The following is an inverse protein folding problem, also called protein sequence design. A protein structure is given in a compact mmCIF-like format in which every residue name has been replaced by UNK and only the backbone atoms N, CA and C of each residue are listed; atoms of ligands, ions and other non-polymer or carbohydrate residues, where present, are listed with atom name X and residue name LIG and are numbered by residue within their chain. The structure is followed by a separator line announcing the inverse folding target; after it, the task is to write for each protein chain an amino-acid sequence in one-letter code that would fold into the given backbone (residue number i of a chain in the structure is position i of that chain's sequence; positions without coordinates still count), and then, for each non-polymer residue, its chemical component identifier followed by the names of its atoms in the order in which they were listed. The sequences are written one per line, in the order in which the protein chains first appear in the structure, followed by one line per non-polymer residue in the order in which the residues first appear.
data_IF_846884090998
#
_entry.id   IF_846884090998
#
_cell.length_a   1.000
_cell.length_b   1.000
_cell.length_c   1.000
_cell.angle_alpha   90.00
_cell.angle_beta   90.00
_cell.angle_gamma   90.00
#
_symmetry.space_group_name_H-M   'P 1'
#
loop_
_entity.id
_entity.type
_entity.pdbx_description
1 polymer ?
#
# COMPACT_ATOMS: atom_id res chain seq x y z
N UNK A 1 -8.73 12.72 9.43
CA UNK A 1 -10.22 12.67 8.48
C UNK A 1 -10.91 11.19 8.54
N UNK A 2 -12.34 11.51 8.25
CA UNK A 2 -13.17 10.53 8.29
C UNK A 2 -12.76 9.06 7.51
N UNK A 3 -12.39 8.48 7.88
CA UNK A 3 -12.63 6.82 7.07
C UNK A 3 -13.71 7.24 6.39
N UNK A 4 -13.35 6.75 5.01
CA UNK A 4 -14.21 6.29 3.45
C UNK A 4 -15.57 5.25 4.25
N UNK A 5 -16.52 5.55 4.44
CA UNK A 5 -17.37 3.91 4.60
C UNK A 5 -17.91 3.04 3.24
N UNK A 6 -17.35 1.82 3.26
CA UNK A 6 -17.42 1.13 2.07
C UNK A 6 -19.10 0.80 2.25
N UNK A 7 -19.77 1.01 1.82
CA UNK A 7 -21.00 0.64 1.34
C UNK A 7 -21.63 -0.31 0.86
N UNK A 8 -20.34 -0.54 -0.42
CA UNK A 8 -20.71 -1.15 -2.12
C UNK A 8 -19.79 -2.52 -2.21
N UNK A 9 -19.29 -3.25 -2.81
CA UNK A 9 -18.32 -3.94 -3.32
C UNK A 9 -17.78 -3.41 -4.39
N UNK A 10 -18.31 -2.92 -5.64
CA UNK A 10 -18.28 -2.51 -6.89
C UNK A 10 -17.69 -1.12 -7.05
N UNK A 11 -17.29 0.00 -5.76
CA UNK A 11 -17.48 0.82 -5.92
C UNK A 11 -18.73 2.02 -6.24
N UNK A 12 -19.63 1.42 -6.37
CA UNK A 12 -21.03 2.27 -6.56
C UNK A 12 -20.95 3.09 -4.98
N UNK A 13 -22.49 4.00 -4.85
CA UNK A 13 -22.94 4.36 -3.52
C UNK A 13 -24.51 4.40 -3.24
N UNK A 14 -24.41 3.11 -1.83
CA UNK A 14 -25.86 3.32 -1.83
C UNK A 14 -26.52 3.79 -1.23
N UNK A 15 -25.67 5.14 -0.36
CA UNK A 15 -26.41 6.15 0.12
C UNK A 15 -26.69 7.05 -0.71
N UNK A 16 -26.59 6.77 -2.10
CA UNK A 16 -27.32 8.17 -2.89
C UNK A 16 -27.98 7.17 -4.39
N UNK A 17 -28.24 5.47 -4.07
CA UNK A 17 -28.50 4.62 -5.13
C UNK A 17 -30.56 5.09 -4.84
N UNK A 18 -30.63 5.49 -6.30
CA UNK A 18 -31.94 5.89 -6.47
C UNK A 18 -32.78 4.26 -6.70
N UNK A 19 -32.25 3.26 -6.33
CA UNK A 19 -33.37 2.01 -6.41
C UNK A 19 -33.09 1.75 -5.26
N UNK A 20 -33.02 2.22 -4.14
CA UNK A 20 -33.05 1.99 -2.89
C UNK A 20 -33.99 1.91 -2.25
N UNK A 21 -34.64 2.96 -1.99
CA UNK A 21 -36.16 3.23 -1.80
C UNK A 21 -36.79 2.80 -2.35
N UNK A 22 -37.27 2.69 -3.51
CA UNK A 22 -38.56 2.07 -4.44
C UNK A 22 -38.08 0.45 -4.13
N UNK A 23 -37.23 -0.03 -4.20
CA UNK A 23 -37.44 -1.48 -4.25
C UNK A 23 -36.95 -2.20 -2.71
N UNK A 24 -37.18 -1.20 -1.78
CA UNK A 24 -36.75 -1.61 -0.22
C UNK A 24 -35.44 -2.00 -0.10
N UNK A 25 -34.48 -1.77 -0.96
CA UNK A 25 -32.95 -2.64 -0.73
C UNK A 25 -32.36 -1.98 0.42
N UNK A 26 -31.66 -3.41 1.49
CA UNK A 26 -30.83 -2.90 2.48
C UNK A 26 -29.59 -2.50 1.82
N UNK A 27 -29.13 -2.49 0.86
CA UNK A 27 -28.09 -2.28 0.51
C UNK A 27 -26.86 -3.31 0.56
N UNK A 28 -26.02 -3.25 -0.48
CA UNK A 28 -25.25 -4.17 -1.11
C UNK A 28 -24.31 -4.90 -0.01
N UNK A 29 -23.71 -4.32 0.55
CA UNK A 29 -22.72 -4.66 1.71
C UNK A 29 -23.52 -5.40 2.72
N UNK A 30 -25.11 -4.46 3.51
CA UNK A 30 -25.62 -4.90 3.97
C UNK A 30 -26.55 -6.53 3.74
N UNK A 31 -26.54 -6.58 2.66
CA UNK A 31 -27.55 -7.84 2.04
C UNK A 31 -26.57 -8.99 1.54
N UNK A 32 -25.03 -8.42 1.99
CA UNK A 32 -23.95 -9.75 1.98
C UNK A 32 -24.12 -9.82 -0.40
N UNK A 33 -24.49 -8.57 -1.08
CA UNK A 33 -24.06 -8.98 -2.65
C UNK A 33 -25.88 -9.70 -3.21
N UNK A 34 -26.82 -9.09 -2.14
CA UNK A 34 -28.16 -9.21 -3.09
C UNK A 34 -29.08 -8.00 -3.02
N UNK A 35 -28.64 -7.14 -4.04
CA UNK A 35 -28.79 -5.68 -4.21
C UNK A 35 -30.39 -6.20 -5.08
N UNK A 36 -31.19 -5.01 -5.54
CA UNK A 36 -32.64 -5.15 -5.60
C UNK A 36 -32.96 -5.92 -6.56
N UNK A 37 -31.66 -6.21 -7.51
CA UNK A 37 -31.90 -7.36 -8.99
C UNK A 37 -31.38 -8.94 -8.18
N UNK A 38 -31.47 -8.97 -7.55
CA UNK A 38 -30.85 -10.59 -6.60
C UNK A 38 -29.46 -10.35 -6.68
N UNK A 39 -28.85 -11.78 -7.43
CA UNK A 39 -27.21 -12.18 -7.42
C UNK A 39 -26.33 -11.00 -7.98
N UNK A 40 -25.19 -10.85 -7.78
CA UNK A 40 -24.08 -9.95 -8.08
C UNK A 40 -22.55 -10.50 -7.52
N UNK A 41 -22.29 -11.14 -9.34
CA UNK A 41 -20.71 -11.70 -9.40
C UNK A 41 -19.76 -11.16 -8.69
N UNK A 42 -19.81 -9.47 -8.71
CA UNK A 42 -18.90 -8.90 -7.94
C UNK A 42 -18.84 -8.80 -6.54
N UNK A 43 -20.15 -9.05 -5.56
CA UNK A 43 -20.36 -9.66 -4.49
C UNK A 43 -19.68 -10.85 -4.10
N UNK A 44 -19.95 -11.80 -4.74
CA UNK A 44 -19.99 -13.54 -4.88
C UNK A 44 -18.05 -13.66 -4.67
N UNK A 45 -17.75 -12.91 -5.63
CA UNK A 45 -16.29 -12.60 -6.00
C UNK A 45 -15.23 -12.15 -4.65
N UNK A 46 -16.11 -10.65 -4.07
CA UNK A 46 -15.52 -9.96 -3.27
C UNK A 46 -15.73 -10.68 -1.71
N UNK A 47 -16.67 -11.38 -1.60
CA UNK A 47 -16.60 -12.20 -0.31
C UNK A 47 -15.98 -13.36 -0.33
N UNK A 48 -15.97 -14.25 -1.40
CA UNK A 48 -15.34 -15.21 -1.76
C UNK A 48 -13.60 -15.26 -1.46
N UNK A 49 -13.06 -14.31 -1.83
CA UNK A 49 -12.30 -13.70 -1.83
C UNK A 49 -11.29 -13.35 -0.62
N UNK A 50 -12.18 -13.02 0.21
CA UNK A 50 -12.18 -12.16 1.77
C UNK A 50 -11.80 -10.69 1.87
N UNK A 51 -12.56 -9.90 0.60
CA UNK A 51 -12.46 -8.58 -0.47
C UNK A 51 -13.67 -7.45 0.36
N UNK A 52 -12.89 -6.32 1.56
CA UNK A 52 -14.12 -5.22 1.35
C UNK A 52 -14.77 -4.79 0.25
N UNK A 53 -13.99 -4.82 -0.98
CA UNK A 53 -14.19 -4.13 -2.11
C UNK A 53 -13.17 -4.23 -3.29
N UNK A 54 -13.56 -4.11 -4.66
CA UNK A 54 -13.12 -4.37 -5.34
C UNK A 54 -11.40 -3.73 -5.53
N UNK A 55 -11.41 -2.22 -4.89
CA UNK A 55 -10.56 -1.74 -4.56
C UNK A 55 -9.29 -2.51 -4.03
N UNK A 56 -9.70 -3.20 -2.94
CA UNK A 56 -8.64 -4.15 -2.16
C UNK A 56 -8.04 -5.30 -3.12
N UNK A 57 -8.58 -5.43 -3.98
CA UNK A 57 -8.36 -6.42 -5.68
C UNK A 57 -6.80 -6.50 -5.67
N UNK A 58 -5.76 -7.45 -6.07
CA UNK A 58 -4.18 -7.24 -6.26
C UNK A 58 -4.60 -7.17 -7.51
N UNK A 59 -5.29 -7.40 -8.77
CA UNK A 59 -5.42 -7.69 -10.22
C UNK A 59 -6.63 -6.18 -10.75
N UNK A 60 -6.77 -5.13 -9.80
CA UNK A 60 -7.02 -3.96 -9.70
C UNK A 60 -6.76 -3.07 -10.40
N UNK A 61 -7.91 -2.27 -11.68
CA UNK A 61 -9.17 -2.89 -11.74
C UNK A 61 -9.06 -4.07 -12.43
N UNK A 62 -10.05 -5.09 -12.51
CA UNK A 62 -9.82 -6.49 -13.11
C UNK A 62 -10.94 -6.64 -13.99
N UNK A 63 -10.74 -7.39 -15.11
CA UNK A 63 -11.84 -7.92 -15.98
C UNK A 63 -13.19 -7.59 -15.49
N UNK A 64 -13.84 -8.15 -14.38
CA UNK A 64 -14.78 -8.51 -14.10
C UNK A 64 -15.36 -7.52 -14.09
N UNK A 65 -15.19 -6.44 -13.29
CA UNK A 65 -15.11 -4.87 -12.83
C UNK A 65 -15.32 -4.44 -14.10
N UNK A 66 -14.49 -4.26 -14.88
CA UNK A 66 -14.40 -3.44 -16.35
C UNK A 66 -15.94 -3.95 -17.11
N UNK A 67 -15.81 -5.25 -17.56
CA UNK A 67 -17.15 -5.62 -18.03
C UNK A 67 -18.34 -4.99 -17.73
N UNK A 68 -18.75 -5.05 -15.87
CA UNK A 68 -19.25 -3.93 -15.54
C UNK A 68 -19.59 -2.66 -15.23
N UNK A 69 -18.21 -2.26 -15.69
CA UNK A 69 -18.26 -0.46 -15.78
C UNK A 69 -19.00 0.11 -17.21
N UNK A 70 -18.08 -0.82 -17.94
CA UNK A 70 -18.56 -0.48 -19.29
C UNK A 70 -19.41 -1.12 -20.27
N UNK A 71 -20.14 -1.74 -19.42
CA UNK A 71 -21.47 -2.83 -20.07
C UNK A 71 -22.95 -1.58 -20.63
N UNK A 72 -22.59 -2.19 -22.06
CA UNK A 72 -23.26 -1.24 -23.10
C UNK A 72 -24.77 -0.73 -22.37
N UNK A 73 -25.49 -1.61 -21.37
CA UNK A 73 -26.99 -1.10 -20.88
C UNK A 73 -26.66 -0.44 -19.49
N UNK A 74 -25.98 -1.11 -18.93
CA UNK A 74 -25.50 -1.19 -17.39
C UNK A 74 -24.61 -0.40 -17.13
N UNK A 75 -23.72 -0.27 -17.32
CA UNK A 75 -22.46 0.32 -17.52
C UNK A 75 -22.40 1.82 -16.99
N UNK A 76 -21.47 2.30 -16.20
CA UNK A 76 -21.26 3.88 -15.80
C UNK A 76 -19.99 4.52 -16.23
N UNK A 77 -20.02 3.87 -17.33
CA UNK A 77 -18.52 4.58 -18.17
C UNK A 77 -17.12 4.70 -17.34
N UNK A 78 -16.98 3.51 -16.33
CA UNK A 78 -15.94 3.86 -15.29
C UNK A 78 -15.99 4.61 -14.32
N UNK A 79 -17.24 5.20 -14.01
CA UNK A 79 -16.98 5.64 -12.68
C UNK A 79 -17.14 4.74 -11.31
N UNK A 80 -17.36 3.65 -11.20
CA UNK A 80 -17.23 2.91 -10.30
C UNK A 80 -15.95 2.48 -9.94
N UNK A 81 -15.30 2.12 -11.20
CA UNK A 81 -13.26 2.62 -10.94
C UNK A 81 -12.86 3.29 -10.52
N UNK A 82 -13.43 4.39 -11.01
CA UNK A 82 -12.67 5.68 -10.15
C UNK A 82 -13.15 5.92 -8.86
N UNK A 83 -14.35 5.66 -8.40
CA UNK A 83 -14.68 5.93 -7.38
C UNK A 83 -14.28 4.35 -6.45
N UNK A 84 -13.84 3.68 -6.80
CA UNK A 84 -12.70 2.68 -6.22
C UNK A 84 -11.60 3.23 -5.77
N UNK A 85 -10.87 3.46 -6.63
CA UNK A 85 -10.00 4.26 -6.51
C UNK A 85 -9.40 5.60 -5.32
N UNK A 86 -10.50 6.33 -5.31
CA UNK A 86 -10.79 7.66 -4.57
C UNK A 86 -10.80 6.88 -3.12
N UNK A 87 -11.97 6.17 -2.68
CA UNK A 87 -12.15 5.00 -1.87
C UNK A 87 -10.78 4.67 -1.26
N UNK A 88 -10.21 4.31 -2.10
CA UNK A 88 -8.71 2.95 -1.67
C UNK A 88 -7.41 4.28 -0.80
N UNK A 89 -7.48 5.57 -2.06
CA UNK A 89 -6.56 6.75 -1.66
C UNK A 89 -6.78 7.08 -0.41
N UNK A 90 -8.42 7.07 0.06
CA UNK A 90 -8.28 8.10 1.38
C UNK A 90 -8.49 7.12 2.27
N UNK A 91 -8.56 5.50 1.97
CA UNK A 91 -8.54 4.54 3.28
C UNK A 91 -6.78 4.39 3.29
N UNK A 92 -6.21 4.78 2.41
CA UNK A 92 -4.52 4.65 2.85
C UNK A 92 -3.92 5.91 3.29
N UNK A 93 -4.42 6.99 3.30
CA UNK A 93 -4.12 8.50 3.88
C UNK A 93 -4.72 8.47 5.27
N UNK A 94 -5.95 7.62 5.65
CA UNK A 94 -6.43 7.46 6.57
C UNK A 94 -5.61 6.19 7.82
N UNK A 95 -4.86 5.53 7.17
CA UNK A 95 -4.08 4.55 7.55
C UNK A 95 -2.70 5.14 8.11
N UNK A 96 -2.45 6.04 7.30
CA UNK A 96 -1.05 6.61 7.31
C UNK A 96 -1.73 8.23 8.30
N UNK A 97 -2.53 8.14 9.03
CA UNK A 97 -2.66 9.53 9.83
C UNK A 97 -1.93 8.87 10.76
N UNK A 98 -0.72 10.44 11.44
CA UNK A 98 -0.29 10.11 12.67
C UNK A 98 1.08 9.24 12.92
N UNK A 99 1.19 8.55 11.55
CA UNK A 99 2.68 7.16 11.73
C UNK A 99 3.33 7.46 10.99
N UNK A 100 4.87 7.19 11.29
CA UNK A 100 5.85 7.19 10.76
C UNK A 100 6.07 6.92 9.20
N UNK A 101 6.33 7.86 8.53
CA UNK A 101 6.57 7.40 6.82
C UNK A 101 7.19 6.34 6.56
N UNK A 102 8.88 6.35 7.68
CA UNK A 102 9.79 5.44 7.62
C UNK A 102 9.49 3.87 7.90
N UNK A 103 9.46 2.95 6.92
CA UNK A 103 9.58 1.58 7.46
C UNK A 103 10.48 0.91 8.25
N UNK A 104 10.10 0.15 8.64
CA UNK A 104 11.03 -0.85 9.52
C UNK A 104 12.17 -1.28 8.89
N UNK A 105 12.55 -1.58 7.63
CA UNK A 105 13.46 -1.78 6.79
C UNK A 105 14.09 -0.56 6.17
N UNK A 106 13.69 0.65 6.49
CA UNK A 106 14.58 2.22 6.50
C UNK A 106 13.81 2.39 5.12
N UNK A 107 12.81 1.86 4.19
CA UNK A 107 12.33 2.57 2.79
C UNK A 107 11.56 3.08 3.46
N UNK A 108 11.06 4.89 2.57
CA UNK A 108 10.66 5.50 2.46
C UNK A 108 8.77 5.19 1.95
N UNK A 109 8.31 5.12 2.86
CA UNK A 109 6.23 5.08 2.21
C UNK A 109 6.40 6.49 1.12
N UNK A 110 6.46 7.72 1.37
CA UNK A 110 6.36 8.92 0.78
C UNK A 110 6.59 8.75 -0.31
N UNK A 111 7.62 7.50 -0.80
CA UNK A 111 8.12 7.36 -2.27
C UNK A 111 8.32 6.14 -2.86
N UNK A 112 7.33 5.32 -1.90
CA UNK A 112 6.98 3.86 -2.49
C UNK A 112 5.96 3.87 -3.55
N UNK A 113 6.21 3.32 -4.74
CA UNK A 113 5.47 3.15 -5.96
C UNK A 113 4.39 2.65 -5.57
N UNK A 114 4.10 1.79 -4.41
CA UNK A 114 2.74 1.00 -4.14
C UNK A 114 1.61 2.34 -2.89
N UNK A 115 2.65 3.70 -2.55
CA UNK A 115 2.26 4.40 -2.13
C UNK A 115 0.72 4.83 -1.86
N UNK A 116 0.41 4.71 -3.18
CA UNK A 116 -1.68 4.88 -3.25
C UNK A 116 -2.47 3.71 -3.04
N UNK A 117 -2.16 2.49 -2.72
CA UNK A 117 -2.50 1.44 -2.43
C UNK A 117 -1.91 0.85 -1.27
N UNK A 118 -0.81 0.96 -0.79
CA UNK A 118 -0.18 0.35 0.76
C UNK A 118 -0.39 1.33 2.13
N UNK A 119 -1.13 1.40 3.18
CA UNK A 119 -0.81 1.91 4.16
C UNK A 119 0.36 2.53 4.93
N UNK A 120 1.73 1.91 4.71
CA UNK A 120 2.97 1.33 4.69
C UNK A 120 2.74 0.24 5.98
N UNK A 121 4.08 -0.33 6.61
CA UNK A 121 3.95 -1.76 7.33
C UNK A 121 3.78 -1.14 8.69
N UNK A 122 3.42 0.26 9.39
CA UNK A 122 2.70 0.95 10.48
C UNK A 122 1.36 0.58 10.69
N UNK A 123 0.75 0.51 9.42
CA UNK A 123 -0.81 0.47 9.71
C UNK A 123 -1.25 -1.02 9.59
N UNK A 124 -2.63 -0.49 9.85
CA UNK A 124 -3.38 -1.78 9.30
C UNK A 124 -3.91 -2.11 7.87
N UNK A 125 -3.30 -1.37 7.49
CA UNK A 125 -3.85 -1.50 6.10
C UNK A 125 -2.35 -1.89 4.86
N UNK A 126 -1.81 -2.54 5.57
CA UNK A 126 0.02 -3.02 4.56
C UNK A 126 -0.09 -3.45 3.15
N UNK A 127 0.17 -3.49 2.33
CA UNK A 127 0.15 -4.27 1.26
C UNK A 127 1.47 -4.96 1.31
N UNK A 128 2.48 -4.79 1.82
CA UNK A 128 3.80 -5.57 1.55
C UNK A 128 3.92 -6.77 1.49
N UNK A 129 4.19 -6.67 -0.13
CA UNK A 129 4.50 -8.61 -0.56
C UNK A 129 5.24 -9.55 0.92
N UNK A 130 6.41 -9.25 1.39
CA UNK A 130 6.58 -9.65 2.41
C UNK A 130 5.89 -9.91 3.80
N UNK A 131 5.09 -9.07 4.16
CA UNK A 131 4.20 -9.40 5.24
C UNK A 131 3.58 -10.30 4.66
N UNK A 132 3.00 -10.01 3.32
CA UNK A 132 1.65 -11.71 3.10
C UNK A 132 2.38 -13.02 2.61
N UNK A 133 3.45 -12.94 2.33
CA UNK A 133 4.08 -14.25 2.14
C UNK A 133 4.44 -14.87 3.60
N UNK A 134 4.46 -14.29 4.48
CA UNK A 134 5.45 -13.88 5.83
C UNK A 134 4.35 -15.18 6.68
N UNK A 135 4.62 -15.97 7.46
CA UNK A 135 3.98 -16.58 8.58
C UNK A 135 2.95 -15.42 9.57
N UNK A 136 1.91 -15.78 9.78
CA UNK A 136 1.36 -14.76 10.39
C UNK A 136 0.74 -13.27 9.48
N UNK A 137 0.79 -13.11 8.93
CA UNK A 137 0.97 -11.82 7.82
C UNK A 137 1.95 -10.49 8.30
N UNK A 138 3.09 -11.02 8.93
CA UNK A 138 3.67 -9.96 9.82
C UNK A 138 5.23 -9.97 9.04
N UNK A 139 5.81 -9.29 8.30
CA UNK A 139 6.85 -9.07 7.54
C UNK A 139 7.88 -9.45 9.06
N UNK A 140 9.54 -10.26 8.44
CA UNK A 140 10.16 -10.86 9.43
C UNK A 140 11.05 -9.50 10.11
N UNK A 141 11.23 -7.89 9.78
CA UNK A 141 11.63 -6.78 10.16
C UNK A 141 10.94 -6.16 11.27
N UNK A 142 9.60 -6.60 10.66
CA UNK A 142 8.49 -5.68 11.63
C UNK A 142 8.64 -6.65 12.85
N UNK A 143 8.65 -7.89 12.86
CA UNK A 143 8.60 -9.04 13.89
C UNK A 143 9.91 -8.88 14.57
N UNK A 144 11.01 -9.26 14.13
CA UNK A 144 12.25 -8.21 14.51
C UNK A 144 12.35 -7.26 15.42
N UNK A 145 11.75 -6.15 15.10
CA UNK A 145 12.25 -5.14 15.45
C UNK A 145 11.30 -4.84 17.06
N UNK A 146 10.05 -5.57 16.82
CA UNK A 146 8.76 -5.93 17.88
C UNK A 146 9.72 -6.38 18.80
N UNK A 147 10.26 -7.40 18.93
CA UNK A 147 10.96 -8.28 19.80
C UNK A 147 11.91 -7.52 20.17
N UNK A 148 13.16 -6.76 19.52
CA UNK A 148 13.69 -6.16 20.11
C UNK A 148 13.65 -4.88 20.51
N UNK A 149 12.22 -4.29 20.84
CA UNK A 149 11.58 -2.85 20.99
C UNK A 149 12.62 -1.96 20.53
N UNK A 150 12.78 -1.77 19.31
CA UNK A 150 13.53 -1.32 17.46
C UNK A 150 12.40 -0.30 17.16
N UNK A 151 12.67 1.24 16.90
CA UNK A 151 11.54 1.62 16.37
C UNK A 151 11.92 1.19 14.69
N UNK A 152 13.26 1.08 14.20
CA UNK A 152 13.24 0.13 12.96
C UNK A 152 14.39 -0.53 12.96
N UNK A 153 14.64 -0.98 11.89
CA UNK A 153 16.34 -1.92 11.60
C UNK A 153 17.50 -0.86 11.84
N UNK A 154 17.12 0.74 11.48
CA UNK A 154 18.37 1.79 11.71
C UNK A 154 18.88 1.77 13.00
N UNK A 155 18.24 1.14 13.85
CA UNK A 155 18.73 1.33 15.40
C UNK A 155 19.17 -0.16 15.74
N UNK A 156 19.19 -0.67 14.64
CA UNK A 156 19.79 -2.33 15.18
C UNK A 156 21.58 -2.51 14.72
N UNK A 157 22.27 -2.36 15.76
CA UNK A 157 23.71 -2.73 15.54
C UNK A 157 24.23 -3.64 14.39
N UNK A 158 23.61 -4.85 14.52
CA UNK A 158 23.66 -5.61 13.32
C UNK A 158 23.40 -5.45 12.20
N UNK A 159 22.80 -4.29 11.43
CA UNK A 159 22.12 -4.13 10.58
C UNK A 159 23.36 -4.22 9.55
N UNK A 160 24.35 -3.61 9.28
CA UNK A 160 25.28 -3.89 8.36
C UNK A 160 25.38 -5.25 7.71
N UNK A 161 25.38 -6.38 8.31
CA UNK A 161 25.11 -7.77 8.39
C UNK A 161 24.28 -8.51 7.98
N UNK A 162 23.11 -8.03 8.67
CA UNK A 162 22.02 -8.45 8.70
C UNK A 162 20.96 -8.94 7.18
N UNK A 163 20.53 -10.03 7.50
CA UNK A 163 20.24 -10.70 6.32
C UNK A 163 18.62 -10.61 6.29
N UNK A 164 18.05 -11.05 7.45
CA UNK A 164 16.62 -11.19 7.90
C UNK A 164 15.57 -9.98 7.15
N UNK A 165 14.57 -10.69 6.09
CA UNK A 165 13.92 -10.30 5.75
C UNK A 165 13.73 -9.96 4.44
N UNK A 166 13.27 -8.53 4.26
CA UNK A 166 13.83 -7.51 2.97
C UNK A 166 15.16 -7.33 2.91
N UNK A 167 16.24 -8.05 3.88
CA UNK A 167 17.71 -7.86 3.76
C UNK A 167 18.26 -8.89 3.16
N UNK A 168 17.45 -10.23 2.71
CA UNK A 168 18.08 -11.18 2.62
C UNK A 168 18.59 -11.13 1.08
N UNK A 169 19.46 -11.24 0.40
CA UNK A 169 20.23 -11.09 -0.70
C UNK A 169 19.46 -11.63 -2.04
N UNK A 170 18.54 -12.03 -1.89
CA UNK A 170 18.06 -12.41 -3.56
C UNK A 170 17.05 -11.30 -3.86
N UNK A 171 16.44 -10.65 -2.79
CA UNK A 171 15.66 -9.33 -3.36
C UNK A 171 16.17 -8.21 -3.60
N UNK A 172 15.34 -7.89 -4.87
CA UNK A 172 15.80 -7.56 -5.87
C UNK A 172 15.95 -5.98 -5.01
N UNK A 173 14.89 -5.21 -3.67
CA UNK A 173 14.94 -4.20 -3.13
C UNK A 173 16.19 -4.06 -2.07
N UNK A 174 16.88 -5.50 -1.54
CA UNK A 174 17.71 -5.43 -0.34
C UNK A 174 18.72 -4.39 -0.12
N UNK A 175 19.85 -4.10 -1.02
CA UNK A 175 20.60 -3.15 -0.93
C UNK A 175 20.03 -1.92 -1.25
N UNK A 176 19.18 -1.46 -1.39
CA UNK A 176 18.15 -0.22 -1.68
C UNK A 176 17.83 0.74 -0.05
N UNK A 177 17.34 -1.17 0.16
CA UNK A 177 16.86 -0.79 1.82
C UNK A 177 17.66 -0.79 2.88
N UNK A 178 18.99 -1.41 2.63
CA UNK A 178 20.10 -1.57 3.86
C UNK A 178 20.39 -0.53 3.49
N UNK A 179 21.12 0.20 2.45
CA UNK A 179 21.43 1.67 2.29
C UNK A 179 20.75 2.95 2.85
N UNK A 180 19.19 2.61 2.60
CA UNK A 180 18.67 3.83 3.30
C UNK A 180 18.47 3.84 4.73
N UNK A 181 18.57 2.70 5.59
CA UNK A 181 18.21 2.00 6.82
C UNK A 181 19.60 2.48 7.41
N UNK A 182 20.63 2.16 6.65
CA UNK A 182 22.39 2.30 7.45
C UNK A 182 22.43 4.16 7.15
N UNK A 183 21.44 4.82 6.71
CA UNK A 183 21.83 6.34 6.24
C UNK A 183 21.07 6.90 7.36
N UNK A 184 19.34 6.52 7.69
CA UNK A 184 18.99 7.13 8.68
C UNK A 184 19.74 6.48 10.32
N UNK A 185 20.28 5.04 10.12
CA UNK A 185 21.31 4.98 11.44
C UNK A 185 22.43 6.07 11.81
N UNK A 186 23.04 6.62 10.69
CA UNK A 186 23.75 7.62 10.81
C UNK A 186 23.13 9.34 10.64
N UNK A 187 22.61 9.52 10.22
CA UNK A 187 22.48 11.32 9.98
C UNK A 187 20.76 11.42 10.72
N UNK A 188 19.49 10.13 11.27
CA UNK A 188 18.41 10.01 11.68
C UNK A 188 17.56 10.55 10.49
N UNK A 189 16.09 10.12 11.20
CA UNK A 189 14.81 10.32 10.09
C UNK A 189 14.70 11.47 9.32
N UNK A 190 14.93 12.57 9.84
CA UNK A 190 14.68 14.06 9.32
C UNK A 190 15.20 14.24 8.20
N UNK A 191 16.58 13.88 8.31
CA UNK A 191 17.64 13.79 7.23
C UNK A 191 17.36 13.41 6.19
N UNK A 192 17.27 12.00 6.28
CA UNK A 192 16.52 10.85 5.22
C UNK A 192 15.17 11.56 4.52
N UNK A 193 14.39 12.25 5.14
CA UNK A 193 13.39 12.57 4.28
C UNK A 193 13.32 13.39 3.58
N UNK A 194 14.22 14.70 3.94
CA UNK A 194 14.99 15.39 3.32
C UNK A 194 15.78 14.94 1.51
N UNK A 195 16.65 14.43 2.09
CA UNK A 195 17.41 13.54 1.05
C UNK A 195 16.74 12.69 0.34
N UNK A 196 15.48 12.14 0.36
CA UNK A 196 14.76 11.73 -0.24
C UNK A 196 13.76 12.14 -1.24
N UNK A 197 13.20 13.43 -0.36
CA UNK A 197 12.37 14.22 -1.57
C UNK A 197 13.40 15.02 -2.78
N UNK A 198 14.80 15.19 -2.28
CA UNK A 198 15.38 16.06 -3.28
C UNK A 198 16.39 14.56 -4.04
N UNK A 199 16.41 13.30 -3.94
CA UNK A 199 16.77 11.87 -4.63
C UNK A 199 15.80 12.21 -5.73
N UNK A 200 14.33 12.32 -5.42
CA UNK A 200 13.63 12.26 -6.48
C UNK A 200 13.05 13.36 -7.52
N UNK A 201 14.08 14.64 -7.23
CA UNK A 201 14.14 15.76 -7.73
C UNK A 201 14.91 15.61 -8.65
N UNK A 202 16.32 14.57 -8.62
CA UNK A 202 17.57 14.48 -9.11
C UNK A 202 17.16 13.36 -9.89
N UNK A 203 16.01 12.42 -10.32
CA UNK A 203 15.84 11.48 -10.57
C UNK A 203 14.83 11.39 -10.87
N UNK A 204 14.01 12.02 -11.63
CA UNK A 204 12.46 11.83 -11.46
C UNK A 204 11.54 10.75 -12.73
N UNK A 205 12.62 9.68 -13.17
CA UNK A 205 12.22 8.90 -14.18
C UNK A 205 12.40 7.25 -13.41
N UNK A 206 12.74 7.32 -12.05
CA UNK A 206 12.88 5.94 -12.00
C UNK A 206 11.58 5.78 -11.20
N UNK A 207 10.81 3.97 -11.52
CA UNK A 207 9.84 3.63 -10.51
C UNK A 207 9.83 3.43 -9.45
N UNK A 208 11.14 2.45 -8.81
CA UNK A 208 11.65 2.10 -8.04
C UNK A 208 12.73 2.47 -7.10
N UNK A 209 13.04 2.88 -6.46
CA UNK A 209 14.39 3.15 -5.60
C UNK A 209 15.28 2.17 -5.64
N UNK A 210 15.20 0.73 -5.56
CA UNK A 210 16.51 0.28 -5.99
C UNK A 210 17.17 0.25 -8.26
N UNK A 211 16.23 1.22 -8.17
CA UNK A 211 17.14 1.35 -10.07
C UNK A 211 18.32 2.50 -9.52
N UNK A 212 17.93 3.19 -8.63
CA UNK A 212 18.90 4.01 -8.46
C UNK A 212 19.94 3.74 -7.05
N UNK A 213 19.26 3.34 -6.15
CA UNK A 213 19.91 3.07 -4.91
C UNK A 213 20.44 1.39 -4.97
N UNK A 214 20.11 -0.05 -5.81
CA UNK A 214 19.86 -0.57 -5.60
C UNK A 214 21.62 -1.50 -5.66
N UNK A 215 22.24 -1.15 -6.62
CA UNK A 215 23.39 -1.89 -7.15
C UNK A 215 24.29 -2.42 -5.99
N UNK A 216 24.68 -1.35 -5.07
CA UNK A 216 25.53 -1.92 -3.84
C UNK A 216 24.62 -1.34 -2.55
N UNK A 217 25.08 -1.63 -1.57
CA UNK A 217 24.72 -0.98 -0.47
C UNK A 217 25.96 0.40 -0.42
N UNK A 218 26.95 0.31 -0.70
CA UNK A 218 27.85 1.25 -0.48
C UNK A 218 27.32 2.05 -2.00
N UNK A 219 27.39 2.02 -3.07
CA UNK A 219 26.65 2.92 -3.62
C UNK A 219 25.32 3.71 -3.66
N UNK A 220 24.45 3.02 -3.12
CA UNK A 220 23.12 3.50 -2.88
C UNK A 220 23.65 4.47 -1.05
N UNK A 221 24.70 4.20 -0.21
CA UNK A 221 24.86 5.31 0.78
C UNK A 221 25.94 6.63 -0.36
N UNK A 222 26.38 6.50 -0.78
CA UNK A 222 27.33 7.48 -1.83
C UNK A 222 26.32 8.56 -2.72
N UNK A 223 25.13 7.78 -2.84
CA UNK A 223 23.99 8.38 -3.81
C UNK A 223 23.34 9.19 -2.95
N UNK A 224 22.86 8.95 -1.27
CA UNK A 224 22.00 9.12 -0.39
C UNK A 224 23.23 10.25 -0.11
N UNK A 225 24.09 10.27 0.48
CA UNK A 225 24.93 11.05 0.86
C UNK A 225 25.91 12.24 -0.14
N UNK A 226 25.35 11.94 -1.27
CA UNK A 226 25.44 13.31 -2.00
C UNK A 226 24.13 14.25 -2.61
N UNK A 227 22.79 13.70 -2.30
CA UNK A 227 22.13 14.19 -1.88
C UNK A 227 21.73 15.32 -0.84
N UNK A 228 22.68 15.22 0.31
CA UNK A 228 22.56 15.58 1.26
C UNK A 228 23.09 17.30 0.77
N UNK A 229 24.19 17.38 0.07
CA UNK A 229 24.54 18.30 -0.43
C UNK A 229 24.05 19.11 -1.08
#
# INVERSE_FOLDING_TARGET
MQKPKITTYCGLDCDTCTFREPCSCGGCVATKGNPFHGHCDIAECAVARGKSFCGDCENFPCETLKRYAFDPEHGDNGARIERCEKIKTALVAAAREGLDPIAYCGFSCNHCFLGKWCGSCRSDHNCCSFATISEGGVCPNVKCCQEKSLDGCYECPELPTCTIGFYTPENDGANASKAQALFIAKHGKQVFLHVHDRLHELYPDFKKTQEVLGDSVEKGLEILERCRE
#
